data_IF_197044566876
#
_entry.id   IF_197044566876
#
_cell.length_a   1.000
_cell.length_b   1.000
_cell.length_c   1.000
_cell.angle_alpha   90.00
_cell.angle_beta   90.00
_cell.angle_gamma   90.00
#
_symmetry.space_group_name_H-M   'P 1'
#
loop_
_entity.id
_entity.type
_entity.pdbx_description
1 polymer ?
#
# COMPACT_ATOMS: atom_id res chain seq x y z
N UNK A 1 4.52 -15.82 20.16
CA UNK A 1 5.54 -15.02 19.20
C UNK A 1 5.87 -13.91 19.33
N UNK A 2 6.66 -12.95 19.24
CA UNK A 2 6.74 -11.24 19.02
C UNK A 2 7.18 -11.02 17.52
N UNK A 3 6.10 -10.01 17.10
CA UNK A 3 5.74 -9.94 15.73
C UNK A 3 5.71 -8.23 15.62
N UNK A 4 7.10 -7.73 14.69
CA UNK A 4 7.16 -6.92 14.31
C UNK A 4 6.71 -6.17 12.93
N UNK A 5 5.76 -4.87 13.33
CA UNK A 5 5.64 -4.31 12.03
C UNK A 5 6.20 -2.87 11.71
N UNK A 6 6.79 -2.71 10.41
CA UNK A 6 7.79 -1.53 10.67
C UNK A 6 7.44 -0.95 9.27
N UNK A 7 6.97 0.14 9.58
CA UNK A 7 6.41 1.30 8.59
C UNK A 7 7.40 2.59 8.49
N UNK A 8 6.93 3.72 7.61
CA UNK A 8 7.68 4.94 7.15
C UNK A 8 6.69 5.63 8.38
N UNK A 9 5.71 5.51 8.77
CA UNK A 9 4.47 6.56 9.28
C UNK A 9 3.26 5.44 10.56
N UNK A 10 3.34 6.28 11.52
CA UNK A 10 2.15 5.42 12.58
C UNK A 10 1.13 5.40 11.31
N UNK A 11 0.69 6.64 10.94
CA UNK A 11 -0.50 6.82 10.24
C UNK A 11 -0.96 5.43 9.15
N UNK A 12 0.47 5.02 8.56
CA UNK A 12 0.39 3.77 7.57
C UNK A 12 -0.06 2.39 8.54
N UNK A 13 0.76 2.74 9.24
CA UNK A 13 0.38 0.79 10.42
C UNK A 13 -1.47 1.31 10.07
N UNK A 14 -2.21 2.48 10.98
CA UNK A 14 -3.50 2.26 11.02
C UNK A 14 -4.45 2.33 10.21
N UNK A 15 -3.40 2.70 8.88
CA UNK A 15 -4.84 2.80 8.16
C UNK A 15 -4.79 1.84 7.04
N UNK A 16 -3.31 1.18 7.04
CA UNK A 16 -3.34 0.13 5.77
C UNK A 16 -3.19 -1.59 6.78
N UNK A 17 -2.49 -1.15 7.64
CA UNK A 17 -2.07 -2.27 8.47
C UNK A 17 -2.49 -2.83 9.80
N UNK A 18 -3.83 -2.04 9.81
CA UNK A 18 -4.82 -2.20 11.08
C UNK A 18 -5.05 -3.54 11.55
N UNK A 19 -5.65 -4.18 10.47
CA UNK A 19 -6.63 -5.38 9.93
C UNK A 19 -5.77 -6.93 10.45
N UNK A 20 -4.10 -6.49 9.60
CA UNK A 20 -3.30 -7.30 10.17
C UNK A 20 -2.88 -7.33 11.25
N UNK A 21 -2.60 -6.08 11.78
CA UNK A 21 -1.94 -6.48 13.59
C UNK A 21 -2.83 -6.87 14.81
N UNK A 22 -4.34 -6.29 13.99
CA UNK A 22 -5.51 -7.12 14.64
C UNK A 22 -5.60 -8.51 14.80
N UNK A 23 -5.32 -9.05 13.93
CA UNK A 23 -5.87 -10.56 13.64
C UNK A 23 -4.43 -11.20 14.08
N UNK A 24 -3.09 -10.95 14.55
CA UNK A 24 -2.09 -10.88 14.72
C UNK A 24 -2.14 -11.08 16.49
N UNK A 25 -3.10 -9.81 17.18
CA UNK A 25 -3.23 -9.95 18.19
C UNK A 25 -4.29 -11.17 18.71
N UNK A 26 -5.42 -11.47 17.54
CA UNK A 26 -6.35 -12.75 17.66
C UNK A 26 -5.66 -13.76 18.24
N UNK A 27 -4.81 -14.14 17.89
CA UNK A 27 -4.37 -15.19 17.14
C UNK A 27 -3.13 -15.53 18.53
N UNK A 28 -2.58 -14.75 19.37
CA UNK A 28 -2.33 -14.69 20.59
C UNK A 28 -0.88 -14.09 20.55
N UNK A 29 -0.36 -13.56 19.39
CA UNK A 29 0.83 -12.50 19.31
C UNK A 29 1.25 -11.30 19.98
N UNK A 30 2.30 -11.18 20.42
CA UNK A 30 2.76 -9.77 20.66
C UNK A 30 3.03 -8.98 19.22
N UNK A 31 2.31 -8.03 19.54
CA UNK A 31 2.53 -7.26 18.09
C UNK A 31 3.72 -5.80 18.76
N UNK A 32 4.75 -5.78 17.89
CA UNK A 32 5.64 -4.35 18.50
C UNK A 32 5.28 -3.15 17.09
N UNK A 33 4.75 -2.49 17.51
CA UNK A 33 4.42 -1.31 15.79
C UNK A 33 5.98 -0.84 16.32
N UNK A 34 6.48 -0.34 15.11
CA UNK A 34 7.81 0.73 14.78
C UNK A 34 7.88 1.08 13.79
N UNK A 35 7.57 2.77 13.83
CA UNK A 35 7.73 3.58 13.42
C UNK A 35 7.84 5.51 13.85
N UNK A 36 7.90 6.43 13.36
CA UNK A 36 7.87 7.62 13.33
C UNK A 36 6.81 7.73 14.42
N UNK A 37 6.79 8.76 15.33
CA UNK A 37 5.60 8.74 15.96
C UNK A 37 4.74 9.87 15.10
N UNK A 38 3.51 10.18 15.05
CA UNK A 38 2.44 10.67 14.81
C UNK A 38 1.71 10.66 15.41
N UNK A 39 0.04 11.05 15.58
CA UNK A 39 -1.26 11.00 16.54
C UNK A 39 -1.93 9.92 16.31
N UNK A 40 -1.79 8.83 15.35
CA UNK A 40 -2.38 7.61 15.12
C UNK A 40 -1.11 6.46 15.85
N UNK A 41 0.10 7.13 16.78
CA UNK A 41 0.82 5.63 17.51
C UNK A 41 -0.29 5.74 18.94
N UNK A 42 -0.39 6.75 19.15
CA UNK A 42 -1.35 6.55 20.75
C UNK A 42 -2.81 5.30 20.43
N UNK A 43 -3.50 5.04 19.35
CA UNK A 43 -4.51 4.42 18.70
C UNK A 43 -3.86 3.02 18.87
N UNK A 44 -2.64 2.50 18.17
CA UNK A 44 -1.71 1.56 18.19
C UNK A 44 -1.40 0.93 19.29
N UNK A 45 -1.29 1.84 20.37
CA UNK A 45 -0.78 1.51 21.78
C UNK A 45 -2.35 1.06 22.49
N UNK A 46 -2.86 1.53 22.12
CA UNK A 46 -5.17 1.37 22.76
C UNK A 46 -5.35 0.06 22.39
N UNK A 47 -4.87 -0.62 21.07
CA UNK A 47 -4.72 -1.17 20.29
C UNK A 47 -4.05 -2.63 20.91
N UNK A 48 -3.16 -2.44 22.18
CA UNK A 48 -2.45 -3.43 22.03
C UNK A 48 -1.20 -3.67 21.45
N UNK A 49 -0.95 -3.33 20.40
CA UNK A 49 0.91 -2.77 20.38
C UNK A 49 1.87 -2.61 21.09
N UNK A 50 2.59 -2.74 21.45
CA UNK A 50 3.92 -2.28 21.83
C UNK A 50 4.56 -1.32 21.14
N UNK A 51 4.70 -0.14 20.91
CA UNK A 51 5.02 1.03 20.47
C UNK A 51 5.97 1.70 20.56
N UNK A 52 7.46 1.23 19.39
CA UNK A 52 9.02 2.10 19.08
C UNK A 52 8.76 3.21 18.47
N UNK A 53 8.89 4.40 18.95
CA UNK A 53 9.23 5.24 17.88
C UNK A 53 10.89 5.25 17.23
N UNK A 54 11.16 5.97 15.88
CA UNK A 54 12.11 5.59 15.30
C UNK A 54 12.25 6.89 14.54
N UNK A 55 13.32 7.64 14.24
CA UNK A 55 13.45 8.82 13.42
C UNK A 55 13.90 8.46 12.12
N UNK A 56 12.92 8.53 11.36
CA UNK A 56 13.45 8.18 10.07
C UNK A 56 13.37 9.61 9.07
N UNK A 57 13.62 9.97 7.66
CA UNK A 57 13.60 10.55 6.52
C UNK A 57 12.78 9.87 5.54
N UNK A 58 11.44 10.31 5.65
CA UNK A 58 10.83 9.90 4.28
C UNK A 58 10.68 10.42 3.34
N UNK A 59 11.55 11.26 2.95
CA UNK A 59 12.15 11.84 1.66
C UNK A 59 13.91 11.95 1.82
N UNK A 60 13.95 11.27 0.20
CA UNK A 60 15.84 12.23 -0.41
C UNK A 60 16.54 10.69 0.39
N UNK A 61 17.75 10.55 -0.44
CA UNK A 61 18.81 9.85 0.12
C UNK A 61 19.38 10.24 0.65
N UNK A 62 19.59 10.51 2.37
CA UNK A 62 20.91 10.70 3.04
C UNK A 62 21.52 9.80 3.75
N UNK A 63 23.03 9.63 2.94
CA UNK A 63 23.52 7.70 3.80
C UNK A 63 23.58 8.02 5.29
N UNK A 64 24.28 9.00 5.52
CA UNK A 64 24.30 8.97 6.94
C UNK A 64 23.07 9.13 8.32
N UNK A 65 22.05 9.71 7.50
CA UNK A 65 20.97 9.69 8.01
C UNK A 65 19.82 8.08 8.10
N UNK A 66 20.17 7.30 6.94
CA UNK A 66 19.71 6.21 6.83
C UNK A 66 20.39 5.24 7.36
N UNK A 67 22.17 5.15 7.56
CA UNK A 67 22.72 4.55 8.36
C UNK A 67 22.14 4.90 9.80
N UNK A 68 22.03 6.08 10.27
CA UNK A 68 21.72 6.09 11.53
C UNK A 68 20.18 5.36 12.27
N UNK A 69 19.33 5.74 11.13
CA UNK A 69 18.27 4.69 10.88
C UNK A 69 18.01 3.17 11.16
N UNK A 70 18.94 2.55 10.12
CA UNK A 70 19.50 0.94 10.52
C UNK A 70 19.91 0.99 11.87
N UNK A 71 20.89 1.29 12.12
CA UNK A 71 21.18 1.09 13.38
C UNK A 71 20.01 1.87 14.66
N UNK A 72 19.13 2.47 14.73
CA UNK A 72 18.10 3.00 15.69
C UNK A 72 16.82 1.54 15.31
N UNK A 73 16.92 0.72 14.07
CA UNK A 73 15.96 -0.51 13.85
C UNK A 73 16.67 -1.80 14.21
N UNK A 74 18.53 -1.53 14.06
CA UNK A 74 19.12 -2.88 15.16
C UNK A 74 18.94 -2.43 16.68
N UNK A 75 19.20 -1.72 17.28
CA UNK A 75 19.17 -1.24 18.78
C UNK A 75 17.67 -2.04 19.17
N UNK A 76 16.21 -1.14 18.67
CA UNK A 76 15.34 -1.55 18.94
C UNK A 76 14.92 -3.15 19.03
N UNK A 77 15.46 -3.60 17.56
CA UNK A 77 15.14 -5.13 17.47
C UNK A 77 15.87 -6.31 18.73
N UNK A 78 17.12 -5.92 18.85
CA UNK A 78 17.83 -6.25 20.31
C UNK A 78 17.09 -6.11 21.26
N UNK A 79 16.22 -4.74 21.51
CA UNK A 79 15.15 -4.31 22.66
C UNK A 79 14.44 -5.44 22.87
N UNK A 80 13.76 -5.02 21.72
CA UNK A 80 12.39 -5.85 21.45
C UNK A 80 12.30 -7.40 21.29
N UNK A 81 13.21 -7.58 20.58
CA UNK A 81 13.51 -8.89 20.40
C UNK A 81 12.24 -9.96 19.45
N UNK A 82 12.00 -9.51 18.60
CA UNK A 82 10.95 -9.71 17.83
C UNK A 82 11.17 -11.63 17.18
N UNK A 83 10.56 -12.16 16.97
CA UNK A 83 10.70 -13.66 16.51
C UNK A 83 10.96 -13.21 15.10
N UNK A 84 9.58 -12.35 14.60
CA UNK A 84 9.25 -12.07 12.92
C UNK A 84 9.15 -10.48 12.86
N UNK A 85 9.73 -9.98 11.73
CA UNK A 85 9.98 -8.96 11.19
C UNK A 85 8.86 -8.55 9.81
N UNK A 86 8.11 -7.86 9.73
CA UNK A 86 7.22 -7.74 8.77
C UNK A 86 7.48 -5.96 8.55
N UNK A 87 8.51 -6.10 7.09
CA UNK A 87 8.73 -4.53 6.92
C UNK A 87 8.07 -4.06 5.62
N UNK A 88 7.81 -3.05 5.70
CA UNK A 88 6.88 -2.05 4.17
C UNK A 88 7.49 -1.14 4.03
N UNK A 89 7.34 -0.61 2.73
CA UNK A 89 7.83 0.59 1.88
C UNK A 89 9.61 0.98 1.94
N UNK A 90 10.14 1.82 0.85
CA UNK A 90 11.76 1.35 0.36
C UNK A 90 12.68 1.33 1.88
N UNK A 91 12.60 2.26 2.59
CA UNK A 91 13.79 2.07 3.73
C UNK A 91 13.35 1.31 5.03
N UNK A 92 12.34 0.70 5.43
CA UNK A 92 12.50 -0.24 6.09
C UNK A 92 12.38 -1.67 5.55
N UNK A 93 12.14 -2.05 4.15
CA UNK A 93 12.63 -3.23 3.27
C UNK A 93 14.12 -3.24 2.83
N UNK A 94 14.79 -2.15 2.93
CA UNK A 94 16.16 -2.18 2.89
C UNK A 94 16.84 -2.04 3.98
N UNK A 95 16.83 -1.28 5.20
CA UNK A 95 17.76 -0.88 6.37
C UNK A 95 17.19 -1.91 7.49
N UNK A 96 16.10 -2.33 7.45
CA UNK A 96 15.37 -2.75 8.09
C UNK A 96 16.07 -4.24 7.86
N UNK A 97 15.66 -4.65 6.67
CA UNK A 97 16.38 -6.52 6.45
C UNK A 97 17.72 -6.10 6.71
N UNK A 98 18.65 -5.36 6.44
CA UNK A 98 20.04 -5.34 7.16
C UNK A 98 20.60 -4.98 8.37
N UNK A 99 19.40 -4.27 9.52
CA UNK A 99 19.23 -4.30 10.83
C UNK A 99 18.86 -5.68 10.92
N UNK A 100 17.94 -6.53 10.99
CA UNK A 100 17.11 -7.95 11.22
C UNK A 100 18.04 -8.80 10.81
N UNK A 101 19.15 -8.97 9.67
CA UNK A 101 19.46 -10.04 9.23
C UNK A 101 20.57 -10.64 10.61
N UNK A 102 21.88 -10.21 10.77
CA UNK A 102 22.64 -10.32 12.08
C UNK A 102 21.72 -11.06 13.63
N UNK A 103 20.78 -10.52 13.42
CA UNK A 103 19.77 -11.24 14.33
C UNK A 103 19.28 -12.35 14.59
N UNK A 104 18.88 -13.02 13.11
CA UNK A 104 18.55 -14.26 12.72
C UNK A 104 17.48 -14.10 12.74
N UNK A 105 16.46 -12.92 12.25
CA UNK A 105 15.01 -13.15 12.40
C UNK A 105 14.56 -13.58 11.52
N UNK A 106 12.93 -13.86 11.44
CA UNK A 106 12.25 -14.37 10.16
C UNK A 106 11.89 -13.17 9.50
N UNK A 107 12.25 -12.56 8.00
CA UNK A 107 12.27 -11.42 7.41
C UNK A 107 10.95 -11.76 5.94
N UNK A 108 10.26 -10.65 6.30
CA UNK A 108 8.78 -10.94 5.34
C UNK A 108 9.29 -8.88 4.84
N UNK A 109 9.19 -8.92 4.21
CA UNK A 109 9.07 -7.82 3.09
C UNK A 109 7.77 -7.47 2.30
N UNK A 110 7.48 -6.25 1.99
CA UNK A 110 6.50 -5.63 1.17
C UNK A 110 6.78 -4.79 0.25
N UNK A 111 6.62 -4.86 -0.90
CA UNK A 111 7.31 -3.93 -2.11
C UNK A 111 5.72 -3.05 -2.27
N UNK A 112 5.75 -2.51 -1.50
CA UNK A 112 4.04 -1.42 -1.69
C UNK A 112 3.99 -0.91 -3.09
N UNK A 113 5.01 -0.83 -4.31
CA UNK A 113 5.13 0.11 -5.20
C UNK A 113 7.07 0.92 -5.71
N UNK A 114 7.04 0.90 -6.35
CA UNK A 114 8.83 1.39 -6.34
C UNK A 114 9.16 2.85 -6.29
N UNK A 115 8.24 3.63 -6.35
CA UNK A 115 8.03 4.81 -6.42
C UNK A 115 8.86 5.80 -7.56
N UNK A 116 9.54 6.61 -7.38
CA UNK A 116 10.48 7.03 -8.28
C UNK A 116 11.71 7.15 -8.73
N UNK A 117 11.93 5.67 -7.73
CA UNK A 117 13.74 5.56 -7.80
C UNK A 117 13.70 4.67 -8.84
N UNK A 118 12.96 3.74 -9.32
CA UNK A 118 12.89 3.17 -10.72
C UNK A 118 12.25 4.10 -11.94
N UNK A 119 11.90 5.10 -11.57
CA UNK A 119 11.58 6.05 -13.01
C UNK A 119 12.21 6.66 -13.60
N UNK A 120 13.21 7.10 -12.41
CA UNK A 120 14.87 7.70 -13.29
C UNK A 120 15.92 6.96 -13.11
N UNK A 121 17.11 7.35 -14.09
CA UNK A 121 18.37 6.91 -14.38
C UNK A 121 19.43 7.74 -13.46
N UNK A 122 19.03 8.15 -12.72
CA UNK A 122 20.25 9.04 -11.95
C UNK A 122 20.92 8.31 -10.96
N UNK A 123 22.18 8.90 -10.37
CA UNK A 123 23.26 8.67 -9.00
C UNK A 123 22.36 7.66 -8.28
N UNK A 124 21.63 8.17 -7.38
CA UNK A 124 20.99 7.88 -6.51
C UNK A 124 19.77 6.69 -6.78
N UNK A 125 19.39 6.73 -7.84
CA UNK A 125 18.60 5.36 -8.01
C UNK A 125 19.67 4.15 -8.21
N UNK A 126 20.67 4.55 -9.11
CA UNK A 126 21.71 3.45 -8.77
C UNK A 126 22.18 2.83 -7.58
N UNK A 127 22.63 3.65 -6.40
CA UNK A 127 22.92 3.60 -5.28
C UNK A 127 21.25 2.85 -4.47
N UNK A 128 20.18 3.16 -4.86
CA UNK A 128 19.00 2.75 -4.18
C UNK A 128 19.01 1.06 -5.09
N UNK A 129 18.93 1.01 -6.57
CA UNK A 129 18.96 -0.43 -6.94
C UNK A 129 19.90 -1.51 -6.55
N UNK A 130 21.52 -0.54 -6.04
CA UNK A 130 22.47 -2.10 -5.53
C UNK A 130 22.07 -1.93 -4.01
N UNK A 131 21.77 -1.12 -2.97
CA UNK A 131 21.50 -1.65 -2.03
C UNK A 131 19.90 -2.67 -1.80
N UNK A 132 18.97 -2.60 -2.57
CA UNK A 132 18.41 -3.14 -3.34
C UNK A 132 18.63 -5.14 -3.03
N UNK A 133 19.27 -5.07 -4.45
CA UNK A 133 20.05 -5.85 -4.53
C UNK A 133 20.63 -6.78 -3.33
N UNK A 134 21.82 -5.94 -2.66
CA UNK A 134 22.04 -6.66 -1.46
C UNK A 134 21.10 -7.06 -0.08
N UNK A 135 20.40 -5.77 0.13
CA UNK A 135 19.26 -6.17 1.22
C UNK A 135 18.02 -7.15 0.46
N UNK A 136 17.65 -7.61 -0.56
CA UNK A 136 16.56 -8.34 -0.98
C UNK A 136 17.44 -9.48 -1.11
N UNK A 137 18.70 -10.06 -0.80
CA UNK A 137 19.36 -11.72 -0.98
C UNK A 137 18.73 -12.27 0.32
N UNK A 138 18.62 -11.40 1.54
CA UNK A 138 18.69 -11.69 2.76
C UNK A 138 16.67 -12.07 3.52
N UNK A 139 15.42 -11.41 2.81
CA UNK A 139 14.54 -11.87 3.41
C UNK A 139 14.33 -13.34 3.39
N UNK A 140 13.47 -13.62 4.13
CA UNK A 140 12.56 -15.00 3.89
C UNK A 140 11.71 -15.34 2.75
N UNK A 141 10.73 -14.11 2.92
CA UNK A 141 10.22 -14.12 1.81
C UNK A 141 9.54 -12.62 1.53
N UNK A 142 9.40 -12.14 -0.05
CA UNK A 142 8.89 -11.00 -0.08
C UNK A 142 7.73 -10.56 -1.11
N UNK A 143 6.75 -10.28 -0.46
CA UNK A 143 5.47 -9.88 -1.33
C UNK A 143 5.73 -8.45 -2.15
N UNK A 144 5.37 -9.01 -3.22
CA UNK A 144 4.81 -7.85 -4.78
C UNK A 144 3.53 -7.33 -4.31
N UNK A 145 2.94 -6.16 -4.80
CA UNK A 145 2.08 -5.86 -4.89
C UNK A 145 0.92 -6.24 -6.52
N UNK A 146 1.98 -6.58 -7.50
CA UNK A 146 1.74 -6.24 -8.73
C UNK A 146 2.54 -7.27 -9.88
N UNK A 147 1.85 -7.52 -10.47
CA UNK A 147 3.13 -8.81 -11.49
C UNK A 147 3.91 -8.59 -12.21
N UNK A 148 3.85 -7.00 -12.45
CA UNK A 148 4.78 -6.25 -13.92
C UNK A 148 6.06 -5.78 -12.63
N UNK A 149 5.69 -5.49 -11.33
CA UNK A 149 6.86 -4.74 -10.12
C UNK A 149 7.80 -6.27 -9.98
N UNK A 150 6.88 -7.28 -9.65
CA UNK A 150 7.54 -8.86 -9.38
C UNK A 150 8.50 -8.80 -10.60
N UNK A 151 8.14 -8.89 -11.70
CA UNK A 151 8.65 -9.45 -13.05
C UNK A 151 9.95 -8.69 -13.29
N UNK A 152 9.53 -7.62 -13.23
CA UNK A 152 10.98 -6.12 -12.97
C UNK A 152 12.08 -6.77 -12.14
N UNK A 153 11.45 -6.97 -10.91
CA UNK A 153 12.88 -7.36 -9.84
C UNK A 153 13.39 -8.76 -10.03
N UNK A 154 12.52 -9.63 -10.43
CA UNK A 154 13.26 -11.01 -11.02
C UNK A 154 14.66 -11.03 -12.60
N UNK A 155 13.63 -10.04 -13.51
CA UNK A 155 14.63 -9.66 -14.70
C UNK A 155 15.73 -8.97 -14.43
N UNK A 156 15.72 -7.97 -13.52
CA UNK A 156 17.10 -7.45 -13.03
C UNK A 156 17.72 -8.53 -12.23
N UNK A 157 17.38 -9.41 -11.50
CA UNK A 157 18.06 -10.54 -10.87
C UNK A 157 18.56 -9.48 -9.24
N UNK A 158 17.31 -8.59 -8.70
CA UNK A 158 17.40 -8.12 -7.60
C UNK A 158 17.02 -8.62 -6.55
N UNK A 159 16.00 -9.72 -7.15
CA UNK A 159 15.58 -11.06 -6.03
C UNK A 159 15.83 -12.76 -6.45
N UNK A 160 15.59 -13.62 -5.62
CA UNK A 160 15.65 -14.58 -6.31
C UNK A 160 13.61 -15.08 -6.28
N UNK A 161 13.16 -15.76 -7.39
CA UNK A 161 11.48 -16.01 -7.83
C UNK A 161 11.25 -16.49 -6.49
N UNK A 162 11.64 -17.50 -6.58
CA UNK A 162 11.77 -18.75 -5.00
C UNK A 162 10.79 -18.40 -3.85
N UNK A 163 11.20 -16.90 -3.48
CA UNK A 163 11.27 -16.35 -1.97
C UNK A 163 10.17 -15.16 -2.60
N UNK A 164 9.59 -14.91 -3.54
CA UNK A 164 9.13 -14.10 -3.71
C UNK A 164 7.02 -14.34 -3.90
N UNK A 165 6.46 -13.43 -3.79
CA UNK A 165 4.82 -14.08 -3.86
C UNK A 165 3.78 -13.21 -4.26
N UNK A 166 2.98 -12.62 -4.61
CA UNK A 166 1.86 -11.68 -4.91
C UNK A 166 1.06 -11.49 -3.64
N UNK A 167 0.76 -9.95 -3.48
CA UNK A 167 -0.40 -9.83 -2.63
C UNK A 167 -1.10 -9.16 -3.10
N UNK A 168 -2.68 -8.60 -3.16
CA UNK A 168 -3.33 -7.38 -3.48
C UNK A 168 -3.35 -6.28 -2.62
N UNK A 169 -2.17 -5.61 -2.95
CA UNK A 169 -1.91 -4.47 -2.35
C UNK A 169 -1.94 -4.89 -0.49
N UNK A 170 -2.38 -4.03 -0.29
CA UNK A 170 -2.85 -3.88 1.23
C UNK A 170 -4.14 -4.43 1.75
N UNK A 171 -4.79 -4.94 0.22
CA UNK A 171 -6.58 -5.09 0.90
C UNK A 171 -7.11 -4.17 0.83
N UNK A 172 -8.42 -4.26 0.94
CA UNK A 172 -9.48 -3.29 1.56
C UNK A 172 -10.61 -3.75 2.33
N UNK A 173 -10.45 -2.92 4.01
CA UNK A 173 -11.56 -3.64 4.97
C UNK A 173 -12.92 -3.26 4.18
N UNK A 174 -13.62 -3.96 4.12
CA UNK A 174 -14.94 -4.31 3.10
C UNK A 174 -16.20 -4.03 3.91
N UNK A 175 -15.82 -4.19 5.03
CA UNK A 175 -16.86 -3.71 6.11
C UNK A 175 -16.78 -2.17 6.33
N UNK A 176 -15.97 -1.16 6.50
CA UNK A 176 -15.28 0.27 6.98
C UNK A 176 -15.82 0.72 5.36
N UNK A 177 -15.73 0.01 4.11
CA UNK A 177 -15.86 1.10 3.18
C UNK A 177 -17.03 -0.09 2.23
N UNK A 178 -18.50 0.04 3.02
CA UNK A 178 -19.65 -0.30 2.72
C UNK A 178 -20.30 0.04 1.52
N UNK A 179 -21.04 -0.49 0.58
CA UNK A 179 -21.88 0.24 -0.26
C UNK A 179 -22.62 0.91 0.46
N UNK A 180 -23.11 2.39 -0.65
CA UNK A 180 -24.20 2.83 -0.24
C UNK A 180 -25.25 2.74 -0.91
N UNK A 181 -27.04 2.98 -0.68
CA UNK A 181 -27.73 3.00 -1.75
C UNK A 181 -27.54 3.87 -2.80
N UNK A 182 -27.63 3.16 -4.15
CA UNK A 182 -27.08 3.49 -5.38
C UNK A 182 -28.17 5.21 -5.18
N UNK A 183 -27.84 6.22 -5.90
CA UNK A 183 -28.61 7.59 -5.90
C UNK A 183 -27.85 8.53 -7.34
N UNK A 184 -28.97 8.75 -8.12
CA UNK A 184 -28.70 9.33 -8.95
C UNK A 184 -28.62 10.89 -8.17
N UNK A 185 -27.47 11.58 -8.65
CA UNK A 185 -27.07 12.73 -8.52
C UNK A 185 -27.49 13.47 -9.81
N UNK A 186 -28.22 15.22 -9.73
CA UNK A 186 -28.53 16.11 -10.39
C UNK A 186 -27.37 16.76 -11.46
N UNK A 187 -25.80 16.81 -10.61
CA UNK A 187 -24.77 16.55 -11.95
C UNK A 187 -23.80 15.64 -11.41
N UNK A 188 -23.57 15.13 -12.67
CA UNK A 188 -22.66 13.52 -12.04
C UNK A 188 -20.82 14.06 -11.86
N UNK A 189 -20.56 13.63 -10.34
CA UNK A 189 -19.43 13.87 -9.71
C UNK A 189 -17.97 12.83 -9.94
N UNK A 190 -17.28 13.59 -10.32
CA UNK A 190 -15.81 12.71 -10.64
C UNK A 190 -15.09 12.82 -9.54
N UNK A 191 -14.40 12.31 -8.79
CA UNK A 191 -13.87 12.53 -7.44
C UNK A 191 -12.16 11.56 -7.73
N UNK A 192 -11.35 12.99 -7.40
CA UNK A 192 -9.95 12.16 -7.43
C UNK A 192 -9.40 12.31 -5.90
N UNK A 193 -8.74 10.93 -5.45
CA UNK A 193 -8.15 10.72 -4.00
C UNK A 193 -6.79 10.36 -4.15
N UNK A 194 -6.03 11.83 -4.38
CA UNK A 194 -4.60 11.44 -4.04
C UNK A 194 -4.49 12.25 -3.68
N UNK A 195 -3.13 12.60 -3.34
CA UNK A 195 -1.94 13.56 -2.40
C UNK A 195 -1.67 14.34 -4.26
N UNK A 196 -1.31 15.86 -4.22
CA UNK A 196 -1.30 16.56 -5.36
C UNK A 196 0.01 16.28 -5.51
N UNK A 197 0.41 15.45 -6.43
CA UNK A 197 1.71 15.63 -6.93
C UNK A 197 1.72 15.26 -8.22
N UNK A 198 2.30 15.49 -9.31
CA UNK A 198 2.42 15.60 -10.53
C UNK A 198 2.58 14.19 -11.15
N UNK A 199 3.24 13.25 -10.65
CA UNK A 199 3.03 11.59 -10.89
C UNK A 199 1.61 10.93 -10.62
N UNK A 200 1.17 11.97 -9.80
CA UNK A 200 -0.54 11.23 -9.62
C UNK A 200 -1.52 11.82 -11.30
N UNK A 201 -0.86 12.27 -12.09
CA UNK A 201 -1.57 12.83 -13.43
C UNK A 201 -2.66 14.06 -13.16
N UNK A 202 -2.57 15.05 -11.60
CA UNK A 202 -3.17 16.43 -12.20
C UNK A 202 -3.10 16.90 -13.30
N UNK A 203 -2.63 17.00 -13.18
CA UNK A 203 -2.14 18.01 -15.35
C UNK A 203 -3.16 17.41 -15.98
N UNK A 204 -3.11 16.28 -16.56
CA UNK A 204 -3.99 15.22 -17.21
C UNK A 204 -5.32 15.52 -16.39
N UNK A 205 -5.47 15.58 -15.41
CA UNK A 205 -7.37 16.11 -14.94
C UNK A 205 -7.29 16.75 -15.39
N UNK A 206 -6.81 18.10 -15.15
CA UNK A 206 -7.45 19.49 -15.53
C UNK A 206 -7.26 19.59 -16.86
N UNK A 207 -6.08 19.00 -17.67
CA UNK A 207 -6.22 19.11 -19.43
C UNK A 207 -7.54 18.34 -20.17
N UNK A 208 -7.92 17.02 -19.21
CA UNK A 208 -8.81 16.28 -19.91
C UNK A 208 -10.06 17.39 -19.74
N UNK A 209 -10.64 17.86 -18.30
CA UNK A 209 -11.65 18.60 -17.96
C UNK A 209 -12.10 19.84 -18.84
N UNK A 210 -10.69 20.51 -19.55
CA UNK A 210 -10.77 21.36 -20.31
C UNK A 210 -11.19 20.74 -21.75
N UNK A 211 -10.85 19.58 -21.75
CA UNK A 211 -11.40 19.24 -23.51
C UNK A 211 -12.33 18.56 -23.43
N UNK A 212 -13.12 17.75 -22.06
CA UNK A 212 -14.26 17.49 -22.05
C UNK A 212 -15.39 18.54 -22.09
N UNK A 213 -14.96 20.02 -21.30
CA UNK A 213 -16.23 21.31 -21.63
C UNK A 213 -16.16 21.95 -23.02
N UNK A 214 -15.31 21.41 -23.53
CA UNK A 214 -14.83 22.38 -24.64
C UNK A 214 -16.59 21.28 -25.80
N UNK A 215 -16.71 20.33 -25.46
CA UNK A 215 -17.62 19.10 -25.91
C UNK A 215 -19.10 19.67 -25.54
N UNK A 216 -19.39 20.82 -24.62
CA UNK A 216 -20.15 21.30 -24.34
C UNK A 216 -20.82 20.57 -22.84
N UNK A 217 -20.49 19.65 -22.63
CA UNK A 217 -20.50 18.30 -21.18
C UNK A 217 -20.70 18.91 -19.91
N UNK A 218 -20.72 18.63 -19.05
CA UNK A 218 -21.24 19.54 -17.78
C UNK A 218 -21.00 18.52 -16.73
N UNK A 219 -19.96 18.15 -16.08
CA UNK A 219 -19.58 17.27 -14.65
C UNK A 219 -19.24 18.01 -13.47
N UNK A 220 -19.33 17.63 -12.11
CA UNK A 220 -18.30 18.43 -11.28
C UNK A 220 -17.32 17.70 -11.13
N UNK A 221 -16.17 18.00 -10.74
CA UNK A 221 -15.01 17.28 -11.00
C UNK A 221 -14.83 17.85 -9.50
N UNK A 222 -14.09 17.32 -8.61
CA UNK A 222 -13.42 17.16 -7.10
C UNK A 222 -12.02 16.62 -7.24
N UNK A 223 -11.24 17.09 -5.98
CA UNK A 223 -10.01 16.66 -6.00
C UNK A 223 -9.54 16.74 -4.09
N UNK A 224 -9.35 15.50 -3.75
CA UNK A 224 -9.49 15.02 -2.09
C UNK A 224 -7.84 14.64 -1.93
N UNK A 225 -7.26 15.78 -0.75
CA UNK A 225 -5.58 15.30 -1.02
C UNK A 225 -4.79 16.15 -0.55
N UNK A 226 -3.72 16.09 0.29
CA UNK A 226 -2.85 16.84 0.90
C UNK A 226 -2.34 17.70 -0.45
N UNK A 227 -1.87 18.53 -0.38
CA UNK A 227 -0.54 19.57 -1.01
C UNK A 227 0.55 18.86 -0.81
N UNK A 228 1.05 18.92 -1.57
CA UNK A 228 2.87 18.32 -1.61
C UNK A 228 3.76 19.59 -1.02
N UNK A 229 4.77 19.96 0.02
CA UNK A 229 5.44 21.42 -0.14
C UNK A 229 6.56 21.09 -0.55
N UNK A 230 7.09 19.93 -1.10
CA UNK A 230 8.59 20.19 -2.18
C UNK A 230 7.55 19.96 -3.71
N UNK A 231 8.11 21.75 -4.19
CA UNK A 231 7.85 22.16 -5.26
C UNK A 231 8.44 21.35 -6.53
N UNK A 232 9.39 20.58 -6.17
CA UNK A 232 9.85 19.73 -7.31
C UNK A 232 8.78 18.14 -7.74
N UNK A 233 8.07 18.01 -6.67
CA UNK A 233 7.34 17.06 -6.81
C UNK A 233 5.52 17.17 -6.76
N UNK A 234 5.47 18.19 -5.88
CA UNK A 234 4.12 18.64 -5.60
C UNK A 234 3.64 19.80 -6.51
N UNK A 235 2.10 19.94 -6.92
CA UNK A 235 1.54 20.93 -7.49
C UNK A 235 1.49 22.22 -6.52
N UNK A 236 2.14 23.37 -7.08
CA UNK A 236 1.99 24.29 -6.41
C UNK A 236 0.77 25.21 -6.05
N UNK A 237 0.31 25.64 -4.61
CA UNK A 237 -1.27 25.84 -4.02
C UNK A 237 -1.44 26.98 -5.13
N UNK A 238 -1.10 27.50 -5.92
CA UNK A 238 -1.01 28.91 -6.50
C UNK A 238 -2.19 28.38 -8.00
N UNK A 239 -1.56 26.82 -8.26
CA UNK A 239 -2.26 26.61 -9.31
C UNK A 239 -3.76 26.02 -9.22
N UNK A 240 -3.55 25.35 -7.98
CA UNK A 240 -4.86 24.94 -7.48
C UNK A 240 -6.42 25.38 -7.27
N UNK A 241 -5.43 26.76 -6.57
CA UNK A 241 -6.24 28.08 -6.44
C UNK A 241 -7.10 28.47 -7.91
N UNK A 242 -6.00 28.63 -8.85
CA UNK A 242 -6.31 28.97 -10.43
C UNK A 242 -7.39 28.32 -10.82
N UNK A 243 -7.31 26.80 -11.03
CA UNK A 243 -8.09 25.72 -11.11
C UNK A 243 -9.06 25.91 -10.74
N UNK A 244 -9.73 26.27 -9.01
CA UNK A 244 -10.89 26.42 -8.16
C UNK A 244 -11.24 27.39 -8.94
N UNK A 245 -10.64 29.04 -9.15
CA UNK A 245 -11.22 29.78 -9.38
C UNK A 245 -11.21 29.90 -11.06
N UNK A 246 -11.09 29.50 -11.89
CA UNK A 246 -11.69 28.88 -13.18
C UNK A 246 -13.07 27.89 -13.18
N UNK A 247 -12.91 27.72 -11.57
CA UNK A 247 -14.49 26.64 -12.06
C UNK A 247 -14.27 25.41 -12.38
N UNK A 248 -13.13 24.78 -12.73
CA UNK A 248 -12.59 23.17 -13.33
C UNK A 248 -12.77 22.84 -12.33
N UNK A 249 -12.50 22.90 -10.49
CA UNK A 249 -12.71 21.95 -10.25
C UNK A 249 -12.90 22.72 -8.41
N UNK A 250 -13.64 21.44 -7.68
CA UNK A 250 -13.59 21.96 -6.15
C UNK A 250 -12.10 21.19 -5.56
N UNK A 251 -11.49 22.10 -4.83
CA UNK A 251 -10.60 21.16 -3.78
C UNK A 251 -11.11 21.45 -2.48
N UNK A 252 -11.29 19.53 -1.96
CA UNK A 252 -11.78 18.98 -0.72
C UNK A 252 -11.01 19.28 0.18
N UNK A 253 -9.62 19.77 0.29
CA UNK A 253 -8.51 19.78 0.95
C UNK A 253 -8.30 18.03 1.90
N UNK A 254 -8.15 17.85 2.64
CA UNK A 254 -7.44 16.36 3.29
C UNK A 254 -8.66 16.36 4.67
N UNK A 255 -9.15 14.48 4.53
CA UNK A 255 -9.82 14.12 5.20
C UNK A 255 -9.37 13.07 6.04
N UNK A 256 -9.45 12.58 7.51
CA UNK A 256 -9.29 11.21 7.82
C UNK A 256 -10.51 9.98 7.52
N UNK A 257 -11.77 10.60 6.81
CA UNK A 257 -12.35 10.22 6.55
C UNK A 257 -12.89 10.14 5.23
N UNK A 258 -12.40 9.66 4.51
CA UNK A 258 -12.46 9.49 3.14
C UNK A 258 -13.82 8.87 2.18
N UNK A 259 -14.30 7.97 2.90
CA UNK A 259 -15.57 6.74 2.60
C UNK A 259 -16.89 8.25 2.85
N UNK A 260 -16.91 9.20 3.28
CA UNK A 260 -18.23 10.14 2.57
C UNK A 260 -17.81 11.22 2.01
N UNK A 261 -16.51 11.19 1.23
CA UNK A 261 -16.88 11.42 0.01
C UNK A 261 -16.94 10.66 -1.10
N UNK A 262 -16.18 9.30 -0.86
CA UNK A 262 -16.12 8.53 -2.08
C UNK A 262 -18.03 8.45 -2.34
N UNK A 263 -18.69 8.30 -0.70
CA UNK A 263 -20.43 8.35 -1.20
C UNK A 263 -20.63 8.91 -2.22
N UNK A 264 -20.17 10.37 -2.00
CA UNK A 264 -21.07 11.94 -2.96
C UNK A 264 -20.87 11.63 -4.12
N UNK A 265 -19.69 10.85 -4.81
CA UNK A 265 -19.27 10.26 -5.82
C UNK A 265 -19.86 9.59 -6.85
N UNK A 266 -19.89 9.71 -8.07
CA UNK A 266 -20.89 9.13 -8.88
C UNK A 266 -19.21 7.79 -9.82
N UNK A 267 -18.39 8.62 -9.85
CA UNK A 267 -17.16 7.98 -10.05
C UNK A 267 -16.08 8.50 -9.69
N UNK A 268 -14.82 7.43 -9.35
CA UNK A 268 -13.36 7.80 -8.68
C UNK A 268 -12.59 7.54 -9.64
N UNK A 269 -11.64 8.65 -9.68
CA UNK A 269 -10.28 8.90 -11.11
C UNK A 269 -9.25 8.49 -10.34
N UNK A 270 -7.97 7.97 -11.16
CA UNK A 270 -6.55 7.85 -10.64
C UNK A 270 -5.64 7.95 -11.88
N UNK A 271 -5.49 8.85 -12.56
CA UNK A 271 -4.73 8.83 -13.90
C UNK A 271 -3.11 8.81 -13.52
N UNK A 272 -2.80 8.29 -12.27
CA UNK A 272 -1.52 8.09 -12.23
C UNK A 272 -0.22 7.70 -12.77
N UNK A 273 0.46 7.84 -13.06
CA UNK A 273 1.87 7.28 -13.77
C UNK A 273 2.40 6.37 -13.61
N UNK A 274 1.95 5.80 -12.01
CA UNK A 274 2.63 4.43 -11.46
C UNK A 274 2.27 4.03 -9.95
N UNK A 275 1.71 3.04 -9.97
CA UNK A 275 0.90 2.77 -8.86
C UNK A 275 1.63 1.25 -8.32
N UNK A 276 1.37 0.58 -6.75
CA UNK A 276 2.25 -0.38 -6.22
C UNK A 276 0.24 -0.91 -6.78
N UNK A 277 -0.52 -0.79 -5.36
CA UNK A 277 -2.11 -0.69 -5.14
C UNK A 277 -2.65 -0.13 -4.93
N UNK A 278 -3.48 1.02 -5.58
CA UNK A 278 -3.97 2.39 -4.98
C UNK A 278 -4.79 2.21 -4.80
N UNK A 279 -4.94 2.53 -3.52
CA UNK A 279 -5.89 2.32 -2.26
C UNK A 279 -7.52 3.18 -2.45
N UNK A 280 -7.19 4.53 -2.88
CA UNK A 280 -8.07 4.91 -3.44
C UNK A 280 -9.01 4.44 -4.13
N UNK A 281 -8.27 3.49 -5.60
CA UNK A 281 -9.73 3.05 -6.09
C UNK A 281 -10.16 1.71 -5.21
N UNK A 282 -9.50 0.97 -4.65
CA UNK A 282 -9.85 -0.28 -3.77
C UNK A 282 -11.18 0.34 -3.01
N UNK A 283 -11.06 1.65 -2.24
CA UNK A 283 -11.68 2.08 -1.64
C UNK A 283 -13.08 2.48 -1.90
N UNK A 284 -12.95 3.15 -3.22
CA UNK A 284 -14.09 3.47 -4.33
C UNK A 284 -15.07 2.56 -4.77
N UNK A 285 -14.27 1.33 -5.28
CA UNK A 285 -14.53 0.03 -5.90
C UNK A 285 -15.19 -0.89 -5.08
N UNK A 286 -14.71 -0.75 -3.35
CA UNK A 286 -15.49 -1.75 -2.32
C UNK A 286 -16.83 -0.91 -2.01
N UNK A 287 -16.45 0.59 -1.87
CA UNK A 287 -18.23 1.53 -2.19
C UNK A 287 -19.11 1.05 -3.13
N UNK A 288 -18.76 0.05 -4.03
CA UNK A 288 -19.82 0.36 -5.44
C UNK A 288 -20.09 0.99 -6.63
N UNK A 289 -18.39 2.02 -6.34
CA UNK A 289 -18.01 3.38 -7.44
C UNK A 289 -17.65 2.39 -8.54
N UNK A 290 -17.86 3.46 -10.02
CA UNK A 290 -16.99 3.39 -10.66
C UNK A 290 -16.00 3.36 -10.92
N UNK A 291 -15.24 3.32 -11.99
CA UNK A 291 -13.32 4.14 -11.83
C UNK A 291 -13.20 3.88 -13.09
N UNK A 292 -12.63 5.22 -13.32
CA UNK A 292 -11.52 5.80 -14.36
C UNK A 292 -9.83 5.60 -13.72
N UNK A 293 -8.93 5.24 -14.36
CA UNK A 293 -7.68 4.95 -14.06
C UNK A 293 -6.42 4.86 -15.24
N UNK A 294 -5.77 5.14 -15.56
CA UNK A 294 -4.65 4.99 -16.21
C UNK A 294 -4.13 3.36 -16.24
N UNK A 295 -4.01 3.10 -17.60
CA UNK A 295 -3.60 1.61 -18.08
C UNK A 295 -2.09 1.30 -17.48
N UNK A 296 -1.70 1.56 -16.05
CA UNK A 296 -0.51 1.12 -15.17
C UNK A 296 -0.48 -0.41 -14.88
N UNK A 297 0.64 -0.94 -14.10
CA UNK A 297 0.77 -1.50 -13.17
C UNK A 297 0.08 -0.94 -12.14
N UNK A 298 -0.45 -2.08 -11.18
CA UNK A 298 -1.23 -1.49 -10.32
C UNK A 298 -2.73 -1.00 -10.23
N UNK A 299 -2.80 0.24 -11.26
CA UNK A 299 -4.20 0.15 -11.85
C UNK A 299 -4.79 -0.55 -12.33
N UNK A 300 -4.25 -0.53 -13.38
CA UNK A 300 -5.15 -2.21 -14.47
C UNK A 300 -5.25 -3.00 -13.87
N UNK A 301 -5.15 -3.54 -12.77
CA UNK A 301 -5.80 -4.80 -12.15
C UNK A 301 -6.49 -4.50 -11.70
N UNK A 302 -6.82 -3.14 -11.08
CA UNK A 302 -7.94 -2.79 -10.41
C UNK A 302 -9.41 -2.78 -11.08
N UNK A 303 -9.49 -2.23 -12.43
CA UNK A 303 -10.37 -2.29 -13.50
C UNK A 303 -10.61 -3.45 -14.57
N UNK A 304 -11.72 -4.31 -14.82
CA UNK A 304 -12.14 -4.58 -15.78
C UNK A 304 -12.63 -3.87 -16.81
N UNK A 305 -12.12 -3.15 -18.08
CA UNK A 305 -12.24 -2.98 -18.95
C UNK A 305 -13.81 -2.59 -19.05
N UNK A 306 -14.85 -1.66 -19.36
CA UNK A 306 -16.11 -1.83 -19.48
C UNK A 306 -17.01 -2.28 -18.65
N UNK A 307 -16.23 -2.88 -17.43
CA UNK A 307 -17.24 -3.90 -16.76
C UNK A 307 -17.40 -3.09 -15.50
N UNK A 308 -15.89 -2.67 -14.62
CA UNK A 308 -16.60 -1.89 -13.55
C UNK A 308 -15.70 -0.59 -13.76
N UNK A 309 -15.32 -0.56 -14.70
CA UNK A 309 -14.83 0.92 -15.27
C UNK A 309 -14.20 1.17 -16.78
N UNK A 310 -13.09 2.36 -16.77
CA UNK A 310 -12.91 2.82 -18.11
C UNK A 310 -11.09 2.83 -17.76
N UNK A 311 -10.41 1.96 -18.43
CA UNK A 311 -8.42 2.55 -18.32
C UNK A 311 -8.28 3.75 -19.40
N UNK A 312 -7.63 4.57 -19.09
CA UNK A 312 -7.00 5.64 -20.15
C UNK A 312 -5.44 5.65 -20.53
N UNK A 313 -4.64 5.73 -21.16
CA UNK A 313 -3.44 6.02 -21.63
C UNK A 313 -2.99 6.98 -20.27
N UNK A 314 -1.44 6.87 -20.00
CA UNK A 314 -0.54 7.58 -19.16
C UNK A 314 -0.47 8.47 -19.70
N UNK A 315 -0.30 9.75 -18.97
CA UNK A 315 -0.15 10.97 -19.48
C UNK A 315 -1.25 11.62 -20.73
N UNK A 316 -1.89 10.99 -21.02
CA UNK A 316 -2.94 11.47 -21.98
C UNK A 316 -4.50 12.14 -21.72
N UNK A 317 -4.25 13.13 -21.67
CA UNK A 317 -5.63 14.14 -21.19
C UNK A 317 -6.80 13.99 -22.23
N UNK A 318 -6.18 13.57 -23.44
CA UNK A 318 -7.72 13.10 -24.28
C UNK A 318 -8.16 12.03 -24.34
N UNK A 319 -7.18 10.93 -24.09
CA UNK A 319 -7.56 9.38 -23.81
C UNK A 319 -8.42 9.25 -22.49
N UNK A 320 -8.23 10.18 -21.81
CA UNK A 320 -8.63 10.76 -20.43
C UNK A 320 -10.21 10.94 -20.10
N UNK A 321 -10.29 12.34 -21.06
CA UNK A 321 -11.36 13.17 -21.54
C UNK A 321 -12.40 12.05 -22.35
N UNK A 322 -12.22 11.33 -23.12
CA UNK A 322 -12.59 10.36 -23.99
C UNK A 322 -13.27 9.33 -23.07
N UNK A 323 -12.25 8.62 -21.83
CA UNK A 323 -12.89 8.25 -20.67
C UNK A 323 -13.91 8.62 -19.63
N UNK A 324 -14.03 9.74 -19.47
CA UNK A 324 -14.94 10.83 -19.08
C UNK A 324 -16.30 10.67 -19.40
N UNK A 325 -16.54 11.30 -20.72
CA UNK A 325 -17.17 11.00 -22.11
C UNK A 325 -17.62 9.66 -22.26
N UNK A 326 -17.27 8.72 -22.02
CA UNK A 326 -17.49 7.04 -22.05
C UNK A 326 -18.94 6.99 -20.68
N UNK A 327 -18.06 7.48 -19.53
CA UNK A 327 -19.01 7.48 -18.03
C UNK A 327 -20.01 8.49 -18.11
N UNK A 328 -20.42 9.76 -18.64
CA UNK A 328 -21.24 10.26 -18.81
C UNK A 328 -22.36 10.18 -19.90
N UNK A 329 -21.87 8.62 -20.55
CA UNK A 329 -22.54 8.30 -21.61
C UNK A 329 -23.75 7.12 -20.87
N UNK A 330 -23.42 6.93 -19.88
CA UNK A 330 -23.99 5.59 -19.48
C UNK A 330 -25.00 5.84 -19.06
N UNK A 331 -26.40 4.87 -18.68
CA UNK A 331 -27.60 5.22 -18.16
C UNK A 331 -27.37 4.91 -16.21
N UNK A 332 -28.04 5.57 -15.71
CA UNK A 332 -28.47 5.01 -14.58
C UNK A 332 -27.89 3.75 -13.91
N UNK A 333 -29.27 3.07 -14.94
CA UNK A 333 -29.14 1.49 -14.81
C UNK A 333 -27.64 0.88 -14.65
N UNK A 334 -26.94 1.50 -15.83
CA UNK A 334 -25.13 1.02 -16.49
C UNK A 334 -24.47 1.26 -14.95
N UNK A 335 -24.37 2.35 -14.74
CA UNK A 335 -23.39 2.87 -13.89
C UNK A 335 -23.54 2.47 -12.51
N UNK A 336 -25.14 1.59 -11.97
CA UNK A 336 -24.99 1.11 -11.21
C UNK A 336 -24.43 -0.44 -11.29
N UNK A 337 -24.92 -1.21 -12.14
CA UNK A 337 -24.48 -2.69 -12.70
C UNK A 337 -22.41 -2.66 -13.00
N UNK A 338 -22.32 -1.18 -12.79
CA UNK A 338 -20.43 -0.95 -13.36
C UNK A 338 -20.05 -0.81 -11.79
N UNK A 339 -20.37 -0.36 -11.18
CA UNK A 339 -20.65 0.28 -9.37
C UNK A 339 -20.71 -1.58 -8.94
N UNK A 340 -21.07 -2.42 -9.43
CA UNK A 340 -21.67 -3.19 -8.35
C UNK A 340 -20.69 -4.31 -8.91
N UNK A 341 -20.16 -4.57 -10.20
CA UNK A 341 -19.13 -4.86 -9.97
C UNK A 341 -17.97 -4.85 -9.54
N UNK A 342 -17.80 -3.50 -9.56
CA UNK A 342 -16.70 -2.79 -8.85
C UNK A 342 -16.41 -3.35 -7.33
N UNK A 343 -17.65 -3.69 -6.68
CA UNK A 343 -17.75 -4.08 -5.17
C UNK A 343 -17.00 -5.82 -5.26
N UNK A 344 -17.95 -6.02 -6.66
CA UNK A 344 -17.54 -7.81 -6.46
C UNK A 344 -16.16 -8.41 -6.62
N UNK A 345 -15.62 -7.32 -7.47
CA UNK A 345 -14.27 -7.90 -7.80
C UNK A 345 -13.32 -7.22 -6.41
N UNK A 346 -13.72 -6.61 -5.79
CA UNK A 346 -13.13 -6.35 -4.35
C UNK A 346 -13.58 -7.33 -3.44
N UNK A 347 -14.33 -7.88 -3.21
CA UNK A 347 -14.87 -9.02 -2.84
C UNK A 347 -14.30 -9.99 -2.93
N UNK A 348 -13.85 -10.57 -4.82
CA UNK A 348 -13.08 -11.84 -4.69
C UNK A 348 -11.49 -11.79 -4.99
N UNK A 349 -10.82 -10.64 -5.11
CA UNK A 349 -9.72 -9.95 -5.07
C UNK A 349 -9.17 -9.52 -4.43
N UNK A 350 -9.50 -8.61 -3.60
CA UNK A 350 -9.14 -7.48 -3.15
C UNK A 350 -9.26 -7.33 -1.75
N UNK A 351 -10.13 -8.04 -0.81
CA UNK A 351 -10.46 -8.27 0.51
C UNK A 351 -9.09 -8.30 1.33
N UNK A 352 -9.44 -7.52 2.05
CA UNK A 352 -8.16 -7.44 3.16
C UNK A 352 -7.98 -8.69 4.31
N UNK A 353 -8.91 -9.42 4.31
CA UNK A 353 -8.56 -11.13 4.77
C UNK A 353 -7.82 -11.75 3.84
N UNK A 354 -7.68 -11.67 2.86
CA UNK A 354 -6.42 -12.64 1.24
C UNK A 354 -5.29 -12.41 1.65
N UNK A 355 -5.24 -10.86 2.32
CA UNK A 355 -3.44 -10.30 2.21
C UNK A 355 -3.53 -10.92 3.78
N UNK A 356 -4.21 -10.81 4.81
CA UNK A 356 -3.80 -11.09 5.97
C UNK A 356 -3.79 -12.56 6.42
N UNK A 357 -4.49 -13.73 5.51
CA UNK A 357 -4.37 -14.88 5.48
C UNK A 357 -3.05 -15.06 5.08
N UNK A 358 -2.77 -14.78 4.06
CA UNK A 358 -0.97 -14.81 3.50
C UNK A 358 0.23 -14.79 4.27
N UNK A 359 -0.41 -13.81 5.49
CA UNK A 359 0.77 -13.60 6.29
C UNK A 359 0.90 -14.37 7.16
N UNK A 360 -0.39 -14.72 7.72
CA UNK A 360 -0.46 -15.69 8.97
C UNK A 360 -0.07 -17.27 8.55
N UNK A 361 -0.15 -17.29 7.59
CA UNK A 361 0.16 -18.93 6.50
C UNK A 361 1.98 -18.84 6.67
N UNK A 362 2.55 -18.13 6.65
CA UNK A 362 3.69 -17.93 6.78
C UNK A 362 4.05 -17.97 8.26
N UNK A 363 3.38 -16.74 9.03
CA UNK A 363 3.93 -16.95 10.51
C UNK A 363 3.59 -18.18 11.42
N UNK A 364 2.32 -18.67 10.84
CA UNK A 364 2.37 -20.40 11.48
C UNK A 364 3.05 -21.56 11.34
N UNK A 365 3.43 -21.51 9.61
CA UNK A 365 4.43 -22.50 9.66
C UNK A 365 5.82 -22.05 10.11
N UNK A 366 6.23 -21.25 10.01
CA UNK A 366 7.29 -20.47 10.97
C UNK A 366 7.40 -20.65 12.17
N UNK A 367 6.57 -20.38 12.94
CA UNK A 367 5.84 -21.23 14.41
C UNK A 367 6.23 -22.81 14.70
N UNK A 368 5.46 -23.39 13.97
CA UNK A 368 5.31 -24.85 14.06
C UNK A 368 7.05 -25.24 13.78
N UNK A 369 7.84 -24.95 12.80
CA UNK A 369 9.09 -25.23 12.72
C UNK A 369 9.86 -25.18 13.59
N UNK A 370 9.73 -23.99 14.10
CA UNK A 370 10.50 -23.39 15.29
C UNK A 370 10.16 -24.04 16.88
N UNK A 371 9.14 -24.90 16.71
CA UNK A 371 8.32 -25.45 17.81
C UNK A 371 8.79 -26.70 18.03
N UNK A 372 9.21 -27.51 16.52
CA UNK A 372 10.17 -28.71 16.34
C UNK A 372 11.02 -28.90 16.35
N UNK A 373 12.41 -27.93 16.16
CA UNK A 373 13.52 -27.05 16.40
C UNK A 373 13.86 -27.30 17.73
N UNK A 374 12.78 -26.67 18.98
CA UNK A 374 13.05 -26.95 20.19
C UNK A 374 12.97 -28.05 20.84
N UNK A 375 12.13 -28.50 20.45
CA UNK A 375 11.92 -29.86 20.91
C UNK A 375 12.87 -30.93 20.53
N UNK A 376 13.66 -30.92 19.63
CA UNK A 376 14.30 -31.51 19.26
C UNK A 376 16.18 -31.34 20.09
N UNK A 377 16.26 -30.02 20.05
CA UNK A 377 17.03 -29.30 20.67
C UNK A 377 16.93 -30.14 22.72
N UNK A 378 15.91 -30.18 23.22
CA UNK A 378 15.64 -30.47 24.39
C UNK A 378 15.61 -31.88 24.40
N UNK A 379 15.36 -32.81 23.35
CA UNK A 379 15.93 -33.88 23.38
C UNK A 379 17.19 -34.37 23.23
N UNK A 380 17.60 -33.29 22.75
CA UNK A 380 19.68 -33.78 22.79
C UNK A 380 20.07 -33.65 23.82
N UNK A 381 19.65 -32.96 24.37
CA UNK A 381 20.00 -31.87 25.55
C UNK A 381 19.98 -32.81 27.04
N UNK A 382 18.90 -33.98 27.14
CA UNK A 382 18.06 -34.46 27.95
C UNK A 382 19.39 -35.52 28.52
N UNK A 383 19.93 -36.02 29.41
CA UNK A 383 20.83 -36.54 30.10
C UNK A 383 20.54 -37.98 30.07
N UNK A 384 21.24 -38.71 29.20
CA UNK A 384 20.86 -40.57 28.99
C UNK A 384 20.62 -40.77 30.36
N UNK A 385 19.51 -41.31 31.32
CA UNK A 385 19.61 -41.72 32.28
C UNK A 385 20.06 -43.21 32.28
N UNK A 386 21.54 -43.63 32.11
CA UNK A 386 22.03 -45.11 32.75
C UNK A 386 21.32 -45.60 33.31
N UNK A 387 20.28 -46.48 32.79
CA UNK A 387 19.71 -47.65 33.47
C UNK A 387 20.93 -48.65 34.02
N UNK A 388 21.28 -48.65 34.37
CA UNK A 388 22.41 -49.51 35.50
C UNK A 388 21.77 -51.03 35.64
N UNK A 389 22.15 -52.21 35.33
CA UNK A 389 21.14 -53.03 35.27
C UNK A 389 21.73 -53.57 37.04
N UNK A 390 20.95 -53.59 37.92
CA UNK A 390 20.88 -54.32 39.30
C UNK A 390 20.58 -55.61 38.72
N UNK A 391 22.32 -56.49 39.16
CA UNK A 391 22.51 -58.09 38.83
C UNK A 391 21.52 -58.26 40.70
N UNK A 392 21.03 -59.28 40.44
CA UNK A 392 20.95 -60.11 41.70
C UNK A 392 21.67 -61.60 41.62
#
# INVERSE_FOLDING_TARGET
MRIAIVLNTSWNIYNFRLGLAKALLAEGHQVIAIAPEDKYSAYLVELGCEFYPVKMQNKGSNPIKDLGYMWQLYRIYRKAKPDVVLQFTIKPNIYGTLAAFPLKKLIINNVCGLGTVFLHDNFAAKIARSLYKLSFLLPNRVFFQNEDDLQLFVEKKLIKERVTDLVPGSGVPLEKFAPTPFTIHETFTFLMVSRLLYDKGIQEYIDAIRLLRATGRQAKFQILGAIETDRNLGVPLEDVQSWVNEGLIEYLGTTDNVAQYVEKADCVVLPSYREGTPRSLLEAASMAKPLIATNIAGCKQTIDEGVNGFLCEVKDAQSLADAFQKMLSLSPESLQVMGQASREKMEREFDERIVIDKYLRIIRSYDILRKRQAQKKNKKDAPETEIRPQYI
#
